data_IF_502987276685
#
_entry.id   IF_502987276685
#
_cell.length_a   1.000
_cell.length_b   1.000
_cell.length_c   1.000
_cell.angle_alpha   90.00
_cell.angle_beta   90.00
_cell.angle_gamma   90.00
#
_symmetry.space_group_name_H-M   'P 1'
#
loop_
_entity.id
_entity.type
_entity.pdbx_description
1 polymer ?
#
# COMPACT_ATOMS: atom_id res chain seq x y z
N UNK A 1 -12.37 27.40 -17.74
CA UNK A 1 -12.70 26.69 -16.71
C UNK A 1 -11.22 26.70 -16.11
N UNK A 2 -10.94 27.14 -15.20
CA UNK A 2 -9.60 27.31 -14.69
C UNK A 2 -8.74 25.97 -14.66
N UNK A 3 -7.56 26.01 -14.89
CA UNK A 3 -6.81 24.69 -15.39
C UNK A 3 -6.18 24.65 -13.61
N UNK A 4 -6.76 22.94 -13.03
CA UNK A 4 -6.92 22.48 -12.33
C UNK A 4 -5.84 21.03 -11.76
N UNK A 5 -4.58 21.32 -11.78
CA UNK A 5 -3.46 20.22 -11.46
C UNK A 5 -2.33 20.58 -12.16
N UNK A 6 -1.36 19.54 -11.22
CA UNK A 6 -0.07 19.48 -11.38
C UNK A 6 0.00 18.85 -13.18
N UNK A 7 0.25 19.42 -14.46
CA UNK A 7 0.23 18.94 -15.58
C UNK A 7 1.18 19.78 -16.21
N UNK A 8 1.72 20.19 -15.86
CA UNK A 8 3.06 20.97 -16.62
C UNK A 8 4.39 20.40 -17.07
N UNK A 9 4.23 19.07 -16.89
CA UNK A 9 5.51 17.94 -17.50
C UNK A 9 4.96 17.33 -18.33
N UNK A 10 3.71 16.42 -18.15
CA UNK A 10 3.18 15.51 -18.80
C UNK A 10 2.85 16.40 -20.39
N UNK A 11 2.99 15.60 -21.61
CA UNK A 11 2.47 16.04 -22.49
C UNK A 11 0.92 15.60 -23.13
N UNK A 12 0.40 14.62 -22.23
CA UNK A 12 -0.91 14.71 -22.51
C UNK A 12 -2.04 15.47 -22.21
N UNK A 13 -2.97 16.17 -22.23
CA UNK A 13 -3.69 16.88 -21.86
C UNK A 13 -4.55 15.76 -20.30
N UNK A 14 -4.47 16.66 -18.94
CA UNK A 14 -4.40 15.99 -17.99
C UNK A 14 -6.25 14.67 -18.37
N UNK A 15 -6.13 13.83 -17.74
CA UNK A 15 -7.27 13.65 -17.76
C UNK A 15 -8.42 14.06 -16.67
N UNK A 16 -8.02 15.38 -15.79
CA UNK A 16 -8.36 15.68 -14.58
C UNK A 16 -9.28 17.53 -15.04
N UNK A 17 -10.11 17.36 -16.34
CA UNK A 17 -10.64 18.02 -16.46
C UNK A 17 -11.98 18.58 -15.50
N UNK A 18 -12.38 17.68 -14.53
CA UNK A 18 -13.43 18.20 -13.79
C UNK A 18 -12.98 18.45 -12.46
N UNK A 19 -12.94 19.02 -10.97
CA UNK A 19 -12.85 18.77 -10.01
C UNK A 19 -14.34 18.42 -8.97
N UNK A 20 -14.29 17.24 -8.93
CA UNK A 20 -15.77 16.76 -8.88
C UNK A 20 -15.86 15.50 -7.42
N UNK A 21 -16.56 15.71 -6.37
CA UNK A 21 -16.68 15.26 -5.42
C UNK A 21 -16.26 13.97 -5.47
N UNK A 22 -16.62 13.00 -6.65
CA UNK A 22 -16.04 11.48 -6.80
C UNK A 22 -14.78 11.39 -6.99
N UNK A 23 -14.02 12.40 -7.95
CA UNK A 23 -12.41 12.72 -8.05
C UNK A 23 -11.93 13.17 -7.14
N UNK A 24 -12.18 13.65 -6.08
CA UNK A 24 -11.44 13.81 -4.73
C UNK A 24 -11.62 12.78 -3.84
N UNK A 25 -12.45 11.88 -4.24
CA UNK A 25 -12.37 10.50 -3.25
C UNK A 25 -11.08 9.74 -3.45
N UNK A 26 -11.44 9.40 -5.29
CA UNK A 26 -10.52 8.63 -6.09
C UNK A 26 -9.10 9.24 -5.42
N UNK A 27 -8.86 10.27 -5.52
CA UNK A 27 -7.62 10.82 -5.23
C UNK A 27 -7.19 10.32 -3.94
N UNK A 28 -8.06 10.76 -2.96
CA UNK A 28 -8.04 10.35 -1.35
C UNK A 28 -7.22 9.22 -1.50
N UNK A 29 -8.42 8.22 -1.82
CA UNK A 29 -8.50 6.14 -2.06
C UNK A 29 -6.65 5.75 -2.16
N UNK A 30 -6.57 6.96 -3.69
CA UNK A 30 -5.57 6.57 -3.95
C UNK A 30 -4.32 6.59 -3.24
N UNK A 31 -4.06 7.68 -2.80
CA UNK A 31 -3.10 8.18 -1.74
C UNK A 31 -2.77 7.12 -0.71
N UNK A 32 -3.92 7.02 -0.32
CA UNK A 32 -4.44 6.71 1.50
C UNK A 32 -4.17 5.58 1.28
N UNK A 33 -4.41 4.24 0.47
CA UNK A 33 -4.67 3.03 0.69
C UNK A 33 -4.42 2.56 -0.80
N UNK A 34 -5.19 2.79 -2.19
CA UNK A 34 -3.62 1.61 -3.17
C UNK A 34 -2.43 1.88 -3.47
N UNK A 35 -2.46 2.86 -3.17
CA UNK A 35 -0.51 2.93 -4.20
C UNK A 35 -0.11 2.52 -2.18
N UNK A 36 -0.12 2.80 -1.07
CA UNK A 36 0.99 2.51 -0.16
C UNK A 36 0.48 1.02 0.25
N UNK A 37 -0.68 0.34 0.15
CA UNK A 37 -1.33 -0.92 0.36
C UNK A 37 -0.53 -1.91 -0.81
N UNK A 38 -1.03 -1.29 -2.05
CA UNK A 38 -0.45 -2.45 -2.90
C UNK A 38 0.79 -2.74 -3.09
N UNK A 39 1.64 -1.37 -3.03
CA UNK A 39 3.10 -1.41 -3.17
C UNK A 39 3.48 -2.36 -1.86
N UNK A 40 3.01 -2.50 -0.72
CA UNK A 40 3.58 -2.54 0.49
C UNK A 40 3.56 -4.50 0.52
N UNK A 41 2.16 -4.84 0.19
CA UNK A 41 1.43 -6.42 0.01
C UNK A 41 2.63 -6.80 -1.18
N UNK A 42 2.74 -5.99 -2.50
CA UNK A 42 3.66 -6.90 -3.34
C UNK A 42 4.89 -7.09 -2.96
N UNK A 43 6.10 -5.92 -2.59
CA UNK A 43 6.78 -6.12 -1.99
C UNK A 43 7.03 -6.95 -0.53
N UNK A 44 6.58 -7.38 -0.03
CA UNK A 44 6.40 -8.23 1.54
C UNK A 44 5.93 -9.70 0.85
N UNK A 45 5.29 -10.10 -0.10
CA UNK A 45 4.54 -11.31 -0.71
C UNK A 45 6.26 -11.45 -1.17
N UNK A 46 6.49 -11.00 -2.40
CA UNK A 46 8.09 -11.13 -2.84
C UNK A 46 9.23 -11.46 -2.31
N UNK A 47 9.42 -10.65 -1.11
CA UNK A 47 10.75 -10.54 -0.37
C UNK A 47 10.50 -12.07 0.45
N UNK A 48 9.24 -12.34 1.38
CA UNK A 48 9.20 -13.02 1.74
C UNK A 48 9.19 -14.77 1.12
N UNK A 49 8.13 -14.47 0.15
CA UNK A 49 8.25 -15.79 -0.67
C UNK A 49 9.37 -15.69 -1.09
N UNK A 50 10.97 -15.15 -1.45
CA UNK A 50 11.64 -15.78 -1.92
C UNK A 50 13.02 -16.06 -1.02
N UNK A 51 12.60 -15.98 0.69
CA UNK A 51 13.41 -16.56 1.58
C UNK A 51 12.78 -18.07 1.47
N UNK A 52 11.30 -18.15 1.98
CA UNK A 52 10.64 -19.22 1.91
C UNK A 52 9.09 -19.01 2.11
N UNK A 53 8.50 -19.55 0.66
CA UNK A 53 7.11 -20.05 0.66
C UNK A 53 5.90 -20.22 1.73
N UNK A 54 6.79 -20.69 2.56
CA UNK A 54 6.02 -21.08 3.54
C UNK A 54 5.40 -20.44 4.53
N UNK A 55 6.38 -19.14 4.59
CA UNK A 55 6.12 -17.89 5.12
C UNK A 55 4.85 -17.05 4.84
N UNK A 56 4.61 -17.25 3.57
CA UNK A 56 3.83 -16.47 3.34
C UNK A 56 2.32 -17.41 2.82
N UNK A 57 2.67 -18.84 2.65
CA UNK A 57 1.31 -19.63 2.58
C UNK A 57 1.55 -21.06 2.69
N UNK A 58 1.23 -21.15 4.24
CA UNK A 58 1.18 -22.62 5.20
C UNK A 58 0.54 -23.90 4.10
N UNK A 59 1.17 -24.80 4.56
CA UNK A 59 0.91 -26.02 3.48
C UNK A 59 -0.68 -26.48 3.26
N UNK A 60 -1.62 -25.91 4.20
CA UNK A 60 -3.24 -26.27 4.41
C UNK A 60 -3.66 -25.25 3.06
N UNK A 61 -3.06 -24.26 3.38
CA UNK A 61 -3.82 -22.67 2.69
C UNK A 61 -3.29 -23.19 0.80
N UNK A 62 -2.23 -23.75 0.68
CA UNK A 62 -1.75 -23.90 -0.50
C UNK A 62 -2.34 -25.09 -1.26
N UNK A 63 -3.24 -26.08 -0.75
CA UNK A 63 -3.73 -26.78 -1.09
C UNK A 63 -5.05 -26.14 -1.80
N UNK A 64 -5.71 -24.93 -0.99
CA UNK A 64 -6.89 -24.62 -1.68
C UNK A 64 -6.76 -23.67 -2.60
N UNK A 65 -5.62 -22.89 -2.39
CA UNK A 65 -5.16 -21.23 -2.88
C UNK A 65 -4.04 -22.17 -4.02
N UNK A 66 -4.55 -21.91 -5.99
CA UNK A 66 -3.51 -22.25 -6.82
C UNK A 66 -3.06 -21.11 -6.36
N UNK A 67 -1.49 -21.75 -7.07
CA UNK A 67 -0.40 -21.00 -6.84
C UNK A 67 0.03 -19.50 -8.12
N UNK A 68 -0.78 -20.22 -8.43
CA UNK A 68 -1.11 -18.96 -10.06
C UNK A 68 -1.76 -17.76 -9.28
N UNK A 69 -3.15 -18.10 -8.81
CA UNK A 69 -3.88 -17.20 -7.99
C UNK A 69 -3.01 -16.59 -7.12
N UNK A 70 -2.87 -16.87 -6.09
CA UNK A 70 -1.44 -16.58 -4.99
C UNK A 70 -0.58 -15.30 -5.75
N UNK A 71 0.26 -15.85 -6.91
CA UNK A 71 0.86 -14.77 -7.57
C UNK A 71 0.21 -13.95 -8.06
N UNK A 72 -0.96 -13.83 -8.69
CA UNK A 72 -2.07 -13.02 -9.52
C UNK A 72 -2.24 -11.83 -8.24
N UNK A 73 -2.58 -12.53 -7.27
CA UNK A 73 -3.61 -11.18 -6.15
C UNK A 73 -2.22 -10.85 -5.39
N UNK A 74 -0.97 -11.14 -5.24
CA UNK A 74 0.17 -10.05 -4.78
C UNK A 74 1.28 -9.59 -6.23
N UNK A 75 1.02 -9.50 -7.26
CA UNK A 75 1.79 -8.79 -8.19
C UNK A 75 0.54 -7.81 -9.36
N UNK A 76 -0.39 -8.34 -9.32
CA UNK A 76 -1.17 -7.46 -10.15
C UNK A 76 -1.90 -6.31 -9.84
N UNK A 77 -1.46 -5.50 -8.51
CA UNK A 77 -1.98 -4.76 -7.94
C UNK A 77 -0.50 -3.80 -7.98
N UNK A 78 0.16 -4.20 -8.90
CA UNK A 78 1.56 -3.13 -8.88
C UNK A 78 1.59 -3.07 -10.26
N UNK A 79 1.13 -3.70 -10.91
CA UNK A 79 0.73 -3.41 -12.34
C UNK A 79 -0.13 -2.29 -12.40
N UNK A 80 -1.74 -2.67 -12.30
CA UNK A 80 -2.22 -1.78 -12.04
C UNK A 80 -2.44 -0.07 -11.37
N UNK A 81 -1.45 -0.41 -10.48
CA UNK A 81 -1.19 1.03 -9.56
C UNK A 81 0.03 1.41 -10.98
N UNK A 82 0.87 1.17 -11.34
CA UNK A 82 1.48 1.39 -12.45
C UNK A 82 0.69 2.01 -13.09
N UNK A 83 -0.05 1.29 -13.99
CA UNK A 83 -1.20 1.61 -15.02
C UNK A 83 -1.57 3.02 -14.70
N UNK A 84 -2.02 2.95 -13.58
CA UNK A 84 -3.34 4.30 -13.33
C UNK A 84 -2.30 5.37 -12.73
N UNK A 85 -1.27 5.45 -11.91
CA UNK A 85 -0.20 6.35 -11.86
C UNK A 85 0.64 7.02 -12.94
N UNK A 86 0.60 6.10 -14.40
CA UNK A 86 1.27 6.85 -15.22
C UNK A 86 0.06 7.06 -16.51
N UNK A 87 -1.12 7.47 -16.35
CA UNK A 87 -2.07 7.48 -16.87
C UNK A 87 -3.16 8.64 -16.32
N UNK A 88 -3.04 8.55 -14.67
CA UNK A 88 -3.52 9.53 -13.84
C UNK A 88 -3.34 10.38 -13.14
N UNK A 89 -3.36 11.96 -13.53
CA UNK A 89 -2.58 12.78 -12.61
C UNK A 89 -3.68 12.88 -11.06
N UNK A 90 -2.91 12.09 -9.97
CA UNK A 90 -3.48 12.51 -9.17
C UNK A 90 -3.30 13.43 -8.00
N UNK A 91 -4.48 14.00 -7.33
CA UNK A 91 -3.91 14.75 -5.68
C UNK A 91 -3.83 14.69 -5.00
N UNK A 92 -2.48 14.94 -4.51
CA UNK A 92 -2.18 14.18 -3.34
C UNK A 92 -2.85 15.28 -1.87
N UNK A 93 -3.68 14.46 -1.14
CA UNK A 93 -4.24 15.19 0.09
C UNK A 93 -2.77 15.85 0.69
N UNK A 94 -2.96 16.72 1.71
CA UNK A 94 -2.22 17.35 2.55
C UNK A 94 -1.36 16.42 3.49
N UNK A 95 -0.21 16.31 3.32
CA UNK A 95 1.00 15.93 3.50
C UNK A 95 0.71 14.90 5.15
N UNK A 96 -0.24 15.73 5.95
CA UNK A 96 -0.23 15.72 7.82
C UNK A 96 -1.13 14.41 7.76
N UNK A 97 -2.48 14.95 6.53
CA UNK A 97 -3.33 14.46 6.42
C UNK A 97 -3.16 12.79 6.15
N UNK A 98 -2.04 12.85 4.88
CA UNK A 98 -1.83 11.45 3.99
C UNK A 98 -1.32 10.74 5.12
N UNK A 99 -0.32 11.13 5.65
CA UNK A 99 0.57 10.21 6.70
C UNK A 99 -0.57 10.06 8.46
N UNK A 100 -1.16 10.99 8.43
CA UNK A 100 -1.84 10.61 9.32
C UNK A 100 -3.59 9.35 9.19
N UNK A 101 -3.49 9.12 7.85
CA UNK A 101 -4.23 8.16 7.71
C UNK A 101 -3.50 6.92 7.77
N UNK A 102 -2.55 6.95 7.33
CA UNK A 102 -1.14 5.81 6.49
C UNK A 102 -1.04 4.94 8.08
N UNK A 103 -0.92 6.15 9.16
CA UNK A 103 -0.52 5.60 10.86
C UNK A 103 -1.82 4.94 11.51
N UNK A 104 -3.27 5.31 10.88
CA UNK A 104 -4.48 4.85 11.62
C UNK A 104 -4.44 3.73 10.83
N UNK A 105 -4.52 3.48 9.48
CA UNK A 105 -4.09 2.05 8.73
C UNK A 105 -3.37 0.92 9.05
N UNK A 106 -2.22 1.49 9.70
CA UNK A 106 -1.20 0.62 10.31
C UNK A 106 -1.90 0.33 11.90
N UNK A 107 -1.89 0.82 12.33
CA UNK A 107 -2.16 0.65 13.84
C UNK A 107 -3.93 -0.29 13.79
N UNK A 108 -4.43 0.40 13.05
CA UNK A 108 -6.04 -0.68 13.20
C UNK A 108 -5.76 -2.19 12.32
N UNK A 109 -4.48 -2.28 11.08
CA UNK A 109 -4.23 -3.56 11.29
C UNK A 109 -3.16 -4.26 12.24
N UNK A 110 -2.26 -3.69 12.73
CA UNK A 110 -1.70 -4.58 13.51
C UNK A 110 -2.30 -4.73 14.88
N UNK A 111 -3.69 -3.92 15.53
CA UNK A 111 -4.51 -3.84 16.24
C UNK A 111 -5.22 -5.45 16.14
N UNK A 112 -5.40 -5.61 15.13
CA UNK A 112 -6.26 -6.93 14.19
C UNK A 112 -5.83 -8.21 14.45
N UNK A 113 -3.96 -7.95 14.19
CA UNK A 113 -3.12 -9.38 14.24
C UNK A 113 -3.12 -9.34 15.84
N UNK A 114 -2.99 -8.35 16.70
CA UNK A 114 -2.82 -8.70 18.62
C UNK A 114 -3.83 -9.36 18.67
N UNK A 115 -5.20 -8.58 18.25
CA UNK A 115 -6.68 -9.28 18.90
C UNK A 115 -6.93 -10.63 18.21
N UNK A 116 -6.52 -10.97 17.08
CA UNK A 116 -6.61 -12.28 17.14
C UNK A 116 -5.61 -12.87 17.71
N UNK A 117 -4.49 -12.85 17.93
CA UNK A 117 -3.31 -13.70 19.01
C UNK A 117 -4.18 -13.60 20.25
N UNK A 118 -4.73 -12.94 21.19
CA UNK A 118 -5.03 -12.93 22.08
C UNK A 118 -6.85 -13.55 21.64
N UNK A 119 -7.42 -13.22 21.02
CA UNK A 119 -8.75 -14.34 20.66
C UNK A 119 -8.76 -15.30 20.50
N UNK A 120 -8.12 -15.73 19.86
CA UNK A 120 -7.97 -17.43 18.81
C UNK A 120 -6.98 -18.08 19.26
N UNK A 121 -5.39 -17.61 20.29
CA UNK A 121 -4.38 -17.95 20.72
C UNK A 121 -3.20 -18.21 19.65
N UNK A 122 -3.58 -17.74 18.22
CA UNK A 122 -2.46 -17.94 17.27
C UNK A 122 -2.25 -16.78 16.75
N UNK A 123 -1.09 -16.67 15.75
CA UNK A 123 -0.42 -15.47 14.95
C UNK A 123 -1.47 -15.91 13.95
N UNK A 124 -1.71 -14.37 13.07
CA UNK A 124 -2.10 -14.97 11.44
C UNK A 124 -0.74 -15.19 10.53
N UNK A 125 0.63 -14.78 11.27
CA UNK A 125 1.87 -14.82 10.37
C UNK A 125 2.48 -15.62 11.20
N UNK A 126 2.40 -16.37 11.28
CA UNK A 126 3.84 -17.65 11.91
C UNK A 126 4.91 -17.10 12.42
N UNK A 127 5.76 -15.96 11.85
CA UNK A 127 6.86 -15.88 12.15
C UNK A 127 6.82 -14.68 13.54
N UNK A 128 5.44 -14.26 13.88
CA UNK A 128 5.27 -13.57 15.11
C UNK A 128 5.72 -14.02 16.32
N UNK A 129 5.40 -15.92 16.24
CA UNK A 129 5.51 -16.36 17.54
C UNK A 129 7.06 -17.16 18.12
N UNK A 130 8.04 -16.59 17.01
CA UNK A 130 9.16 -16.33 17.00
C UNK A 130 10.28 -15.13 17.54
N UNK A 131 8.82 -14.22 17.57
CA UNK A 131 9.81 -12.72 18.00
C UNK A 131 9.54 -12.43 19.36
N UNK A 132 10.58 -11.95 20.13
CA UNK A 132 10.46 -11.34 21.53
C UNK A 132 9.65 -10.07 21.65
N UNK A 133 9.41 -9.35 22.41
CA UNK A 133 8.29 -8.21 22.44
C UNK A 133 9.22 -6.78 21.88
N UNK A 134 11.01 -7.20 22.07
CA UNK A 134 11.64 -6.08 21.60
C UNK A 134 11.64 -6.50 19.72
N UNK A 135 11.93 -7.75 19.28
CA UNK A 135 11.25 -7.70 17.94
C UNK A 135 9.79 -7.14 17.23
N UNK A 136 8.98 -7.73 18.42
CA UNK A 136 7.42 -7.33 17.72
C UNK A 136 7.63 -5.34 17.85
N UNK A 137 8.14 -5.00 18.44
CA UNK A 137 8.01 -3.17 18.68
C UNK A 137 8.98 -3.08 17.63
N UNK A 138 10.30 -3.70 17.30
CA UNK A 138 10.67 -3.04 16.48
C UNK A 138 10.38 -3.59 14.74
N UNK A 139 9.85 -4.47 15.02
CA UNK A 139 8.75 -4.63 13.36
C UNK A 139 7.99 -3.88 13.28
N UNK A 140 6.75 -3.46 14.09
CA UNK A 140 5.82 -2.57 13.71
C UNK A 140 6.46 -1.04 13.59
N UNK A 141 7.71 -0.33 14.12
CA UNK A 141 8.43 0.43 13.79
C UNK A 141 8.64 0.45 12.45
N UNK A 142 9.52 -0.65 11.98
CA UNK A 142 10.32 -0.55 10.60
C UNK A 142 9.30 -0.47 9.36
N UNK A 143 8.07 -1.28 9.72
CA UNK A 143 6.94 -1.28 8.93
C UNK A 143 6.11 -0.26 8.51
N UNK A 144 5.99 0.53 9.98
CA UNK A 144 5.50 1.88 10.16
C UNK A 144 6.09 2.95 9.38
N UNK A 145 7.28 2.76 9.57
CA UNK A 145 8.37 3.48 8.71
C UNK A 145 8.37 3.54 7.09
N UNK A 146 8.31 2.11 6.77
CA UNK A 146 8.34 1.63 5.36
C UNK A 146 7.17 2.02 4.53
N UNK A 147 5.99 2.02 5.17
CA UNK A 147 4.93 2.41 4.82
C UNK A 147 4.73 3.98 4.54
N UNK A 148 5.19 4.45 5.70
CA UNK A 148 4.85 6.04 5.70
C UNK A 148 6.08 6.63 4.51
N UNK A 149 7.32 5.83 4.23
CA UNK A 149 8.09 6.56 2.68
C UNK A 149 7.45 5.45 1.81
N UNK A 150 6.39 4.73 1.44
CA UNK A 150 5.98 4.36 0.39
C UNK A 150 4.85 4.79 0.12
N UNK A 151 4.31 6.23 1.14
CA UNK A 151 3.39 7.01 0.68
C UNK A 151 3.83 8.48 0.25
N UNK A 152 4.60 8.47 1.07
CA UNK A 152 5.95 9.94 0.21
C UNK A 152 6.73 9.80 -1.10
N UNK A 153 6.94 8.36 -1.70
CA UNK A 153 7.35 7.94 -2.58
C UNK A 153 6.38 8.15 -3.74
N UNK A 154 5.04 8.06 -3.70
CA UNK A 154 4.01 8.40 -4.61
C UNK A 154 3.63 9.57 -4.90
N UNK A 155 4.21 10.40 -3.68
CA UNK A 155 3.75 12.04 -3.95
C UNK A 155 4.98 12.31 -4.78
N UNK A 156 5.98 11.83 -4.62
CA UNK A 156 7.31 12.03 -5.43
C UNK A 156 7.04 11.53 -6.99
N UNK A 157 6.82 10.35 -7.06
CA UNK A 157 6.56 9.79 -8.49
C UNK A 157 5.88 10.54 -8.92
N UNK A 158 4.84 10.72 -8.80
CA UNK A 158 3.40 11.60 -9.14
C UNK A 158 4.07 13.47 -9.21
N UNK A 159 4.85 13.83 -8.42
CA UNK A 159 5.15 15.01 -8.85
C UNK A 159 6.40 14.80 -9.98
N UNK A 160 6.67 14.11 -10.30
CA UNK A 160 8.29 14.00 -11.20
C UNK A 160 7.14 13.64 -12.68
N UNK A 161 6.30 12.76 -12.52
CA UNK A 161 5.55 12.61 -14.02
C UNK A 161 4.46 13.77 -14.35
N UNK A 162 3.94 14.30 -13.58
CA UNK A 162 3.21 15.34 -13.94
C UNK A 162 3.30 17.07 -13.42
N UNK A 163 3.94 16.95 -12.34
CA UNK A 163 4.58 18.48 -12.12
C UNK A 163 4.21 18.58 -10.28
N UNK A 164 4.57 19.47 -9.97
CA UNK A 164 4.65 20.00 -8.47
C UNK A 164 2.94 20.28 -8.30
N UNK A 165 2.27 19.51 -7.10
CA UNK A 165 0.86 20.08 -6.80
C UNK A 165 1.12 21.60 -6.35
#
# INVERSE_FOLDING_TARGET
KKDCGPHTRHPSAPSYWRNSRLHRICDFTYYTSVFPVGIATCLLFWILYLIDPGLVMPAWAERIIPRFLNHVTHTAPLFFISVDTLLTCHQAPKRKTGLLVAAALLAFYFSLLYFVRWYHGYWLYPVFEFFTQSYHLAFILVASALFCSIYIIGDIVNSMLWGKT
#
